data_IF_320870486623
#
_entry.id   IF_320870486623
#
_cell.length_a   1.000
_cell.length_b   1.000
_cell.length_c   1.000
_cell.angle_alpha   90.00
_cell.angle_beta   90.00
_cell.angle_gamma   90.00
#
_symmetry.space_group_name_H-M   'P 1'
#
loop_
_entity.id
_entity.type
_entity.pdbx_description
1 polymer ?
#
# COMPACT_ATOMS: atom_id res chain seq x y z
N UNK A 1 -26.22 -9.61 6.28
CA UNK A 1 -24.83 -9.74 6.45
C UNK A 1 -24.23 -8.37 5.95
N UNK A 2 -23.45 -7.60 6.67
CA UNK A 2 -22.37 -6.68 6.00
C UNK A 2 -21.70 -6.69 4.74
N UNK A 3 -21.69 -6.48 3.84
CA UNK A 3 -21.36 -6.49 2.47
C UNK A 3 -19.65 -6.47 3.16
N UNK A 4 -18.34 -6.96 2.64
CA UNK A 4 -17.12 -7.16 2.44
C UNK A 4 -16.52 -7.33 1.32
N UNK A 5 -15.18 -6.63 1.85
CA UNK A 5 -14.23 -7.05 0.50
C UNK A 5 -12.45 -7.12 1.30
N UNK A 6 -12.24 -8.04 0.69
CA UNK A 6 -10.98 -8.80 1.07
C UNK A 6 -9.98 -8.65 -0.14
N UNK A 7 -8.32 -8.29 0.39
CA UNK A 7 -7.42 -8.35 -0.80
C UNK A 7 -5.86 -9.02 -0.20
N UNK A 8 -5.69 -10.22 -0.46
CA UNK A 8 -4.52 -10.80 -0.60
C UNK A 8 -3.64 -10.98 -1.67
N UNK A 9 -2.62 -10.98 -0.98
CA UNK A 9 -1.00 -10.97 -1.82
C UNK A 9 -0.77 -11.93 -1.32
N UNK A 10 0.20 -12.81 -2.69
CA UNK A 10 0.98 -13.81 -2.84
C UNK A 10 2.30 -13.23 -2.69
N UNK A 11 3.40 -14.78 -2.52
CA UNK A 11 4.53 -14.22 -2.50
C UNK A 11 5.29 -13.76 -3.73
N UNK A 12 4.63 -14.17 -4.88
CA UNK A 12 4.80 -13.59 -6.08
C UNK A 12 4.78 -11.90 -6.44
N UNK A 13 3.52 -11.49 -5.66
CA UNK A 13 3.38 -10.10 -6.04
C UNK A 13 1.99 -9.79 -6.31
N UNK A 14 1.42 -10.85 -6.88
CA UNK A 14 -0.15 -10.98 -7.33
C UNK A 14 -0.93 -10.99 -6.11
N UNK A 15 -2.20 -10.12 -6.72
CA UNK A 15 -3.06 -9.97 -5.41
C UNK A 15 -4.70 -10.68 -5.56
N UNK A 16 -5.20 -11.65 -5.32
CA UNK A 16 -6.48 -11.78 -5.12
C UNK A 16 -7.27 -10.67 -4.33
N UNK A 17 -8.56 -10.46 -4.85
CA UNK A 17 -9.36 -10.07 -4.42
C UNK A 17 -11.12 -10.52 -4.38
N UNK A 18 -11.69 -10.31 -3.03
CA UNK A 18 -12.72 -11.32 -2.71
C UNK A 18 -13.51 -10.11 -2.58
N UNK A 19 -14.96 -10.35 -3.41
CA UNK A 19 -16.00 -9.25 -2.71
C UNK A 19 -17.34 -9.90 -2.28
N UNK A 20 -18.00 -9.92 -1.11
CA UNK A 20 -19.09 -10.52 -0.70
C UNK A 20 -20.16 -9.56 -0.38
N UNK A 21 -21.29 -9.90 -1.12
CA UNK A 21 -22.62 -8.94 -1.17
C UNK A 21 -23.01 -8.81 0.50
N UNK A 22 -24.25 -8.00 0.75
CA UNK A 22 -24.82 -8.02 1.88
C UNK A 22 -25.66 -8.99 2.42
N UNK A 23 -26.23 -9.72 0.65
CA UNK A 23 -26.83 -11.02 0.45
C UNK A 23 -26.01 -12.33 0.98
N UNK A 24 -24.98 -12.25 0.88
CA UNK A 24 -24.39 -13.53 1.03
C UNK A 24 -23.64 -14.07 -0.40
N UNK A 25 -23.56 -13.76 -1.67
CA UNK A 25 -23.36 -13.85 -2.90
C UNK A 25 -21.50 -13.44 -3.02
N UNK A 26 -20.69 -14.19 -3.47
CA UNK A 26 -19.17 -13.96 -3.35
C UNK A 26 -19.34 -13.76 -4.65
N UNK A 27 -18.00 -13.10 -5.22
CA UNK A 27 -17.15 -13.00 -6.26
C UNK A 27 -15.90 -12.69 -6.19
N UNK A 28 -14.78 -12.97 -6.86
CA UNK A 28 -13.44 -13.20 -6.39
C UNK A 28 -13.06 -12.85 -7.96
N UNK A 29 -11.42 -11.87 -8.43
CA UNK A 29 -11.08 -11.50 -9.32
C UNK A 29 -9.17 -11.64 -8.85
N UNK A 30 -8.24 -11.82 -9.78
CA UNK A 30 -7.28 -11.79 -9.61
C UNK A 30 -6.31 -10.23 -10.11
N UNK A 31 -5.37 -10.39 -9.71
CA UNK A 31 -4.29 -9.34 -10.55
C UNK A 31 -2.87 -9.48 -9.97
N UNK A 32 -2.01 -9.42 -11.65
CA UNK A 32 -1.01 -9.41 -10.79
C UNK A 32 -0.09 -8.40 -9.92
N UNK A 33 -0.82 -6.97 -10.50
CA UNK A 33 -0.09 -5.89 -9.99
C UNK A 33 -1.05 -4.68 -10.29
N UNK A 34 -1.96 -4.50 -8.95
CA UNK A 34 -3.03 -3.80 -9.43
C UNK A 34 -2.85 -2.29 -9.08
N UNK A 35 -3.17 -1.42 -9.76
CA UNK A 35 -2.73 0.32 -9.55
C UNK A 35 -3.67 0.42 -7.73
N UNK A 36 -2.84 1.96 -7.08
CA UNK A 36 -2.94 2.35 -6.20
C UNK A 36 -4.47 3.55 -6.50
N UNK A 37 -4.74 3.85 -7.51
CA UNK A 37 -5.53 4.51 -7.62
C UNK A 37 -6.80 3.53 -8.73
N UNK A 38 -8.44 3.65 -7.54
CA UNK A 38 -9.00 3.32 -8.62
C UNK A 38 -10.16 4.04 -9.00
N UNK A 39 -10.00 5.33 -8.55
CA UNK A 39 -11.30 6.17 -8.82
C UNK A 39 -11.83 6.41 -9.90
N UNK A 40 -11.24 5.80 -10.98
CA UNK A 40 -11.79 6.22 -12.81
C UNK A 40 -12.76 4.95 -12.82
N UNK A 41 -12.45 4.20 -12.40
CA UNK A 41 -13.36 2.91 -12.89
C UNK A 41 -14.72 3.27 -12.62
N UNK A 42 -15.22 2.33 -13.76
CA UNK A 42 -16.95 2.40 -13.99
C UNK A 42 -17.47 1.77 -13.49
N UNK A 43 -19.15 1.35 -13.72
CA UNK A 43 -19.55 0.67 -13.07
C UNK A 43 -19.27 -0.83 -13.81
N UNK A 44 -19.63 -0.95 -15.29
CA UNK A 44 -19.45 -1.59 -16.59
C UNK A 44 -18.18 -2.18 -16.32
N UNK A 45 -16.66 -1.83 -15.68
CA UNK A 45 -15.70 -2.09 -16.04
C UNK A 45 -15.69 -3.21 -14.39
N UNK A 46 -16.62 -2.66 -13.54
CA UNK A 46 -16.75 -3.45 -12.54
C UNK A 46 -17.26 -4.82 -12.37
N UNK A 47 -18.46 -4.48 -13.27
CA UNK A 47 -19.31 -5.62 -13.85
C UNK A 47 -17.96 -7.37 -13.86
N UNK A 48 -17.07 -6.67 -14.96
CA UNK A 48 -16.60 -7.46 -15.47
C UNK A 48 -15.33 -8.15 -14.67
N UNK A 49 -15.14 -7.17 -13.96
CA UNK A 49 -14.83 -8.23 -12.96
C UNK A 49 -15.48 -8.54 -11.67
N UNK A 50 -16.13 -8.27 -11.14
CA UNK A 50 -16.84 -8.82 -9.99
C UNK A 50 -18.48 -8.91 -10.71
N UNK A 51 -18.75 -10.24 -11.14
CA UNK A 51 -19.81 -10.94 -11.10
C UNK A 51 -21.49 -11.04 -10.37
N UNK A 52 -20.57 -10.34 -9.03
CA UNK A 52 -22.29 -10.41 -8.55
C UNK A 52 -22.16 -8.46 -8.22
N UNK A 53 -21.66 -7.77 -9.31
CA UNK A 53 -21.83 -6.05 -8.91
C UNK A 53 -22.62 -5.37 -9.45
N UNK A 54 -24.36 -4.76 -9.27
CA UNK A 54 -24.95 -4.45 -10.04
C UNK A 54 -25.36 -2.88 -9.78
N UNK A 55 -24.95 -2.71 -9.04
CA UNK A 55 -24.97 -1.26 -8.96
C UNK A 55 -24.04 0.10 -8.45
N UNK A 56 -23.67 1.56 -8.68
CA UNK A 56 -23.09 2.60 -8.07
C UNK A 56 -22.50 2.10 -6.90
N UNK A 57 -23.67 1.90 -5.89
CA UNK A 57 -23.35 1.80 -4.03
C UNK A 57 -22.38 0.73 -3.90
N UNK A 58 -22.63 -0.69 -4.39
CA UNK A 58 -21.65 -1.64 -4.65
C UNK A 58 -19.97 -1.39 -5.24
N UNK A 59 -20.09 -0.34 -6.10
CA UNK A 59 -18.49 0.14 -7.02
C UNK A 59 -18.21 1.26 -5.85
N UNK A 60 -18.87 2.24 -5.55
CA UNK A 60 -18.12 2.99 -4.45
C UNK A 60 -18.16 2.36 -3.07
N UNK A 61 -18.85 1.05 -2.44
CA UNK A 61 -18.14 0.21 -1.44
C UNK A 61 -16.77 -0.26 -1.38
N UNK A 62 -16.85 -0.77 -2.68
CA UNK A 62 -15.71 -1.92 -2.95
C UNK A 62 -14.37 -0.63 -2.99
N UNK A 63 -14.71 0.57 -4.12
CA UNK A 63 -13.26 2.08 -4.26
C UNK A 63 -12.68 2.10 -2.80
N UNK A 64 -13.70 2.39 -1.96
CA UNK A 64 -13.39 2.97 -0.95
C UNK A 64 -12.32 1.49 -0.10
N UNK A 65 -13.24 0.23 -0.38
CA UNK A 65 -12.57 -1.08 0.41
C UNK A 65 -11.02 -1.45 -0.03
N UNK A 66 -11.18 -1.24 -1.22
CA UNK A 66 -9.49 -1.16 -2.48
C UNK A 66 -8.99 -0.39 -1.97
N UNK A 67 -9.09 0.46 -1.46
CA UNK A 67 -8.12 1.70 -0.85
C UNK A 67 -7.73 1.36 0.78
N UNK A 68 -8.21 1.26 1.24
CA UNK A 68 -8.14 0.96 2.82
C UNK A 68 -7.05 -0.52 2.76
N UNK A 69 -7.77 -1.29 1.74
CA UNK A 69 -6.70 -3.08 1.96
C UNK A 69 -5.73 -3.04 1.15
N UNK A 70 -5.43 -2.08 -0.01
CA UNK A 70 -4.61 -1.88 -0.38
C UNK A 70 -3.10 -0.93 0.26
N UNK A 71 -3.70 0.32 1.09
CA UNK A 71 -3.27 0.18 1.82
C UNK A 71 -2.13 -0.65 3.16
N UNK A 72 -3.28 -1.61 3.20
CA UNK A 72 -2.90 -2.81 4.56
C UNK A 72 -1.81 -3.47 3.48
N UNK A 73 -2.20 -4.00 2.37
CA UNK A 73 -1.59 -5.05 1.90
C UNK A 73 -0.25 -5.08 1.12
N UNK A 74 0.06 -3.79 0.36
CA UNK A 74 0.76 -3.14 -0.29
C UNK A 74 1.69 -2.42 0.65
N UNK A 75 1.25 -1.91 2.19
CA UNK A 75 2.02 -1.60 2.75
C UNK A 75 2.01 0.14 2.02
N UNK A 76 0.97 1.24 1.28
CA UNK A 76 1.33 2.21 0.54
C UNK A 76 2.25 2.93 1.48
N UNK A 77 2.79 3.36 1.05
CA UNK A 77 3.92 4.16 1.70
C UNK A 77 3.15 5.63 1.22
N UNK A 78 2.39 5.97 2.50
CA UNK A 78 2.48 7.15 2.97
C UNK A 78 3.39 7.74 3.25
N UNK A 79 3.61 8.89 2.01
CA UNK A 79 5.11 9.50 1.78
C UNK A 79 5.88 9.60 3.13
N UNK A 80 7.08 9.07 3.02
CA UNK A 80 7.57 9.08 4.72
C UNK A 80 7.66 10.10 5.58
N UNK A 81 6.91 10.52 7.01
CA UNK A 81 6.66 11.37 7.37
C UNK A 81 7.62 11.59 8.32
N UNK A 82 7.77 13.17 8.97
CA UNK A 82 8.01 13.27 9.95
C UNK A 82 7.92 12.40 11.14
N UNK A 83 9.12 12.09 11.64
CA UNK A 83 8.86 11.02 12.82
C UNK A 83 8.68 9.59 12.81
N UNK A 84 8.13 9.03 11.24
CA UNK A 84 8.36 8.09 11.11
C UNK A 84 9.60 6.69 11.50
N UNK A 85 9.90 6.20 11.80
CA UNK A 85 10.44 5.02 11.99
C UNK A 85 10.72 4.03 11.22
N UNK A 86 12.33 4.00 10.66
CA UNK A 86 12.59 3.26 9.49
C UNK A 86 14.06 2.23 9.44
N UNK A 87 14.05 1.41 9.05
CA UNK A 87 15.32 0.36 8.84
C UNK A 87 16.00 0.71 7.58
N UNK A 88 17.20 0.66 7.07
CA UNK A 88 17.67 0.69 6.18
C UNK A 88 17.66 -1.05 5.22
N UNK A 89 17.45 -1.24 3.74
CA UNK A 89 17.68 -2.18 3.88
C UNK A 89 18.15 -2.09 2.69
N UNK A 90 18.85 -3.25 2.06
CA UNK A 90 19.30 -3.96 0.32
C UNK A 90 20.32 -2.88 -0.31
N UNK A 91 21.07 -2.80 1.03
CA UNK A 91 22.09 -1.17 0.46
C UNK A 91 22.97 -1.31 1.35
N UNK A 92 24.84 -0.62 0.94
CA UNK A 92 25.62 -0.91 1.69
C UNK A 92 25.43 -0.41 3.17
N UNK A 93 24.85 0.84 3.30
CA UNK A 93 24.83 1.14 4.63
C UNK A 93 24.04 0.37 5.65
N UNK A 94 22.53 -0.30 4.61
CA UNK A 94 22.47 -1.79 5.75
C UNK A 94 23.12 -2.80 6.09
N UNK A 95 24.39 -2.84 5.68
CA UNK A 95 24.92 -4.06 6.11
C UNK A 95 25.95 -3.18 7.65
N UNK A 96 26.68 -1.70 7.21
CA UNK A 96 27.06 -0.85 8.00
C UNK A 96 26.28 -0.38 9.80
N UNK A 97 24.92 -0.55 8.94
CA UNK A 97 23.91 0.17 10.08
C UNK A 97 22.85 -1.34 10.40
N UNK A 98 23.33 -2.26 10.50
CA UNK A 98 22.54 -3.57 10.60
C UNK A 98 21.67 -3.45 11.88
N UNK A 99 20.34 -3.51 11.47
CA UNK A 99 19.44 -3.48 13.24
C UNK A 99 18.87 -1.57 13.35
N UNK A 100 19.59 -1.00 12.92
CA UNK A 100 19.77 0.81 13.35
C UNK A 100 18.25 0.88 12.90
N UNK A 101 17.15 1.28 13.89
CA UNK A 101 16.29 2.15 13.97
C UNK A 101 16.71 3.89 13.64
N UNK A 102 16.04 4.16 12.45
CA UNK A 102 16.47 5.84 12.50
C UNK A 102 14.78 6.29 12.54
N UNK A 103 15.41 7.91 12.46
CA UNK A 103 13.80 8.91 12.54
C UNK A 103 13.41 9.43 11.27
N UNK A 104 12.45 9.88 10.81
CA UNK A 104 12.57 10.44 9.43
C UNK A 104 12.42 12.02 9.95
N UNK A 105 13.29 12.80 9.47
CA UNK A 105 13.62 14.43 10.08
C UNK A 105 12.72 15.32 9.10
N UNK A 106 12.88 14.89 7.65
CA UNK A 106 11.34 15.02 7.19
C UNK A 106 10.73 14.55 6.34
N UNK A 107 9.68 15.05 5.70
CA UNK A 107 8.42 14.39 4.78
C UNK A 107 9.58 13.92 3.55
N UNK A 108 9.18 13.03 2.76
CA UNK A 108 9.88 12.79 1.87
C UNK A 108 9.68 13.91 0.67
N UNK A 109 10.58 13.57 -0.27
CA UNK A 109 10.90 14.65 -1.03
C UNK A 109 11.19 14.09 -2.76
N UNK A 110 10.97 15.06 -3.49
CA UNK A 110 11.43 14.60 -5.08
C UNK A 110 12.91 15.53 -4.89
N UNK A 111 14.02 14.74 -4.95
CA UNK A 111 15.55 15.40 -5.26
C UNK A 111 15.75 15.95 -6.35
N UNK A 112 16.56 16.93 -6.85
CA UNK A 112 16.77 17.25 -8.45
C UNK A 112 16.93 15.82 -9.31
N UNK A 113 17.35 15.11 -8.79
CA UNK A 113 17.61 13.99 -9.68
C UNK A 113 16.52 13.24 -10.04
N UNK A 114 15.37 13.28 -9.54
CA UNK A 114 14.25 12.78 -9.71
C UNK A 114 13.89 11.91 -8.59
N UNK A 115 15.11 11.74 -8.02
CA UNK A 115 14.69 10.12 -6.59
C UNK A 115 13.61 10.85 -5.41
N UNK A 116 13.06 9.90 -5.11
CA UNK A 116 12.14 10.16 -3.82
C UNK A 116 12.90 9.90 -2.88
N UNK A 117 13.32 11.36 -1.50
CA UNK A 117 14.35 10.65 -0.56
C UNK A 117 13.80 11.04 0.75
N UNK A 118 14.48 11.13 1.76
CA UNK A 118 14.05 11.68 3.14
C UNK A 118 15.36 12.09 3.86
N UNK A 119 15.27 12.99 4.68
CA UNK A 119 16.32 13.31 5.97
C UNK A 119 16.28 12.71 7.12
N UNK A 120 17.50 12.24 7.42
CA UNK A 120 17.31 10.91 9.08
C UNK A 120 17.70 11.58 9.98
N UNK A 121 17.40 11.59 11.31
CA UNK A 121 18.21 12.08 12.29
C UNK A 121 19.51 11.60 12.25
N UNK A 122 20.60 12.37 12.66
CA UNK A 122 22.08 11.60 12.60
C UNK A 122 22.29 11.38 11.32
N UNK A 123 22.00 10.91 10.11
CA UNK A 123 22.56 10.19 9.24
C UNK A 123 22.91 11.55 8.67
N UNK A 124 24.12 11.86 7.60
CA UNK A 124 24.61 12.79 6.80
C UNK A 124 23.74 12.70 5.14
N UNK A 125 23.18 13.91 4.86
CA UNK A 125 22.65 13.95 3.55
C UNK A 125 21.21 13.18 3.61
N UNK A 126 20.22 13.13 2.86
CA UNK A 126 19.07 12.80 2.35
C UNK A 126 19.71 10.92 2.04
N UNK A 127 18.68 9.61 2.24
CA UNK A 127 18.96 8.97 2.13
C UNK A 127 17.38 8.72 0.81
N UNK A 128 17.64 7.65 -0.06
CA UNK A 128 17.00 7.20 -0.80
C UNK A 128 15.57 5.96 -0.44
N UNK A 129 14.34 6.91 -0.23
CA UNK A 129 13.52 6.11 0.03
C UNK A 129 13.32 4.76 -0.11
N UNK A 130 13.86 3.80 -1.54
CA UNK A 130 13.94 2.64 -2.09
C UNK A 130 14.33 2.17 -1.35
N UNK A 131 15.15 2.54 -0.38
CA UNK A 131 16.07 1.45 0.59
C UNK A 131 15.69 2.02 2.14
N UNK A 132 14.88 2.08 2.20
CA UNK A 132 13.87 2.02 3.75
C UNK A 132 12.66 1.25 3.82
N UNK A 133 12.76 0.70 4.51
CA UNK A 133 11.80 -0.10 5.66
C UNK A 133 10.82 0.71 6.48
N UNK A 134 9.54 1.26 6.53
CA UNK A 134 8.93 1.96 7.43
C UNK A 134 8.55 0.52 8.29
N UNK A 135 8.77 1.00 9.88
CA UNK A 135 8.39 -0.09 10.88
C UNK A 135 7.29 0.86 11.53
N UNK A 136 6.48 -0.07 11.26
CA UNK A 136 4.92 -0.82 12.14
C UNK A 136 5.07 -1.12 13.66
N UNK A 137 5.59 -0.65 14.68
CA UNK A 137 5.54 -1.46 15.99
C UNK A 137 4.17 -1.49 16.64
N UNK A 138 3.37 -2.74 15.86
CA UNK A 138 2.18 -2.80 16.67
C UNK A 138 2.54 -3.20 18.30
N UNK A 139 2.01 -2.39 19.16
CA UNK A 139 2.40 -2.56 20.74
C UNK A 139 1.03 -3.80 20.93
N UNK A 140 1.38 -4.78 21.27
CA UNK A 140 0.88 -5.51 21.56
C UNK A 140 0.19 -5.71 23.31
#
# INVERSE_FOLDING_TARGET
MKPTFEMIKNEHGGVEMTYTTGGGKQSSTYFPGPPEDIDHVCLDYMKGRFANVRTLKQVDFIKRKYKEAYQTVFGAMDELKVGDKVVMHTCLEAKRYEGKVWTCRTDQFKASSGSQVVFLKGFSGYFSVKYLQRISLLEN
#
